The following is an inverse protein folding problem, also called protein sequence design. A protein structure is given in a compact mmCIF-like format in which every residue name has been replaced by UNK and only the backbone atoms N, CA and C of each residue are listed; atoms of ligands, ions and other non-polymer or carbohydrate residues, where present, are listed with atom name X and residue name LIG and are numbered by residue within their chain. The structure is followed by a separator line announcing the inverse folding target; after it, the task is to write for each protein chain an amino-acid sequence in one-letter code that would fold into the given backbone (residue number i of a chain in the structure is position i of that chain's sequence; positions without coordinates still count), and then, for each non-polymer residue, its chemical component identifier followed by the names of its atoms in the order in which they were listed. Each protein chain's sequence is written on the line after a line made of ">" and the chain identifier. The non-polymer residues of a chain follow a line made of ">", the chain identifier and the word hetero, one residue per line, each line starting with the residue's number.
data_IF_634491368891
#
_entry.id   IF_634491368891
#
_cell.length_a   1.000
_cell.length_b   1.000
_cell.length_c   1.000
_cell.angle_alpha   90.00
_cell.angle_beta   90.00
_cell.angle_gamma   90.00
#
_symmetry.space_group_name_H-M   'P 1'
#
loop_
_entity.id
_entity.type
_entity.pdbx_description
1 polymer ?
#
# COMPACT_ATOMS: atom_id res chain seq x y z
N UNK A 1 6.41 5.81 -11.68
CA UNK A 1 5.25 6.15 -11.02
C UNK A 1 4.09 5.15 -11.23
N UNK A 2 3.67 5.19 -12.57
CA UNK A 2 2.26 4.13 -12.93
C UNK A 2 3.36 2.84 -12.61
N UNK A 3 3.94 2.50 -12.98
CA UNK A 3 4.42 1.08 -12.64
C UNK A 3 4.98 0.70 -11.69
N UNK A 4 4.91 2.06 -10.68
CA UNK A 4 5.23 1.41 -9.15
C UNK A 4 3.68 1.35 -8.24
N UNK A 5 2.63 1.80 -8.96
CA UNK A 5 1.61 1.47 -8.43
C UNK A 5 0.61 0.29 -9.28
N UNK A 6 1.16 -0.03 -10.43
CA UNK A 6 1.04 -1.77 -10.98
C UNK A 6 1.46 -2.44 -10.06
N UNK A 7 3.02 -2.57 -9.78
CA UNK A 7 3.76 -3.40 -8.92
C UNK A 7 3.51 -3.87 -7.70
N UNK A 8 2.96 -2.39 -6.79
CA UNK A 8 2.02 -2.91 -5.15
C UNK A 8 0.81 -3.21 -5.35
N UNK A 9 -0.05 -2.99 -6.19
CA UNK A 9 -1.37 -4.14 -5.83
C UNK A 9 -1.12 -5.10 -6.72
N UNK A 10 0.05 -5.41 -7.28
CA UNK A 10 0.19 -6.94 -7.86
C UNK A 10 0.97 -7.85 -6.90
N UNK A 11 1.57 -7.10 -5.87
CA UNK A 11 2.14 -7.75 -4.70
C UNK A 11 1.42 -7.59 -3.91
N UNK A 12 -0.03 -7.07 -2.94
CA UNK A 12 -0.76 -7.20 -2.62
C UNK A 12 -1.76 -8.23 -2.98
N UNK A 13 -1.71 -8.45 -4.17
CA UNK A 13 -2.80 -9.63 -4.72
C UNK A 13 -1.57 -10.84 -4.49
N UNK A 14 -0.41 -11.11 -5.04
CA UNK A 14 0.40 -12.05 -4.79
C UNK A 14 0.37 -12.59 -3.28
N UNK A 15 0.44 -11.57 -2.67
CA UNK A 15 0.51 -12.00 -1.20
C UNK A 15 -0.79 -12.79 -0.23
N UNK A 16 -2.33 -12.38 -0.74
CA UNK A 16 -3.61 -12.48 -0.82
C UNK A 16 -3.27 -13.84 -1.24
N UNK A 17 -3.09 -14.25 -2.66
CA UNK A 17 -2.84 -16.24 -3.03
C UNK A 17 -2.32 -16.79 -2.08
N UNK A 18 -0.81 -16.11 -1.86
CA UNK A 18 0.00 -16.97 -0.94
C UNK A 18 -0.29 -17.15 0.06
N UNK A 19 -1.08 -16.28 0.87
CA UNK A 19 -2.44 -16.54 2.22
C UNK A 19 -3.05 -17.36 2.24
N UNK A 20 -3.66 -17.90 0.47
CA UNK A 20 -5.14 -18.42 0.54
C UNK A 20 -4.54 -20.17 0.41
N UNK A 21 -3.56 -20.22 -0.67
CA UNK A 21 -3.01 -21.43 -0.72
C UNK A 21 -1.98 -21.96 0.75
N UNK A 22 -1.33 -21.19 1.47
CA UNK A 22 -0.70 -21.38 2.48
C UNK A 22 -1.34 -21.49 3.98
N UNK A 23 -2.60 -20.88 4.39
CA UNK A 23 -3.76 -21.35 4.94
C UNK A 23 -4.76 -22.49 4.63
N UNK A 24 -4.84 -23.58 5.56
CA UNK A 24 -5.76 -24.82 6.40
C UNK A 24 -6.88 -23.52 6.39
N UNK A 25 -7.15 -22.56 6.87
CA UNK A 25 -8.06 -22.08 7.93
C UNK A 25 -8.46 -20.95 6.55
N UNK A 26 -9.38 -20.74 5.54
CA UNK A 26 -9.80 -19.66 5.31
C UNK A 26 -10.30 -18.47 5.88
N UNK A 27 -9.86 -17.74 6.92
CA UNK A 27 -10.61 -16.66 7.42
C UNK A 27 -10.76 -15.56 6.48
N UNK A 28 -12.07 -14.71 6.14
CA UNK A 28 -12.47 -13.78 5.13
C UNK A 28 -11.09 -12.31 5.39
N UNK A 29 -10.65 -12.42 6.39
CA UNK A 29 -9.33 -11.34 6.71
C UNK A 29 -8.31 -11.50 5.70
N UNK A 30 -8.11 -12.63 5.30
CA UNK A 30 -7.14 -13.02 3.90
C UNK A 30 -7.01 -12.18 2.99
N UNK A 31 -8.72 -11.77 2.29
CA UNK A 31 -8.74 -11.08 1.14
C UNK A 31 -8.50 -9.63 1.21
N UNK A 32 -8.71 -8.85 2.33
CA UNK A 32 -8.31 -7.58 2.86
C UNK A 32 -7.06 -7.02 1.67
N UNK A 33 -5.81 -7.72 1.72
CA UNK A 33 -4.88 -7.17 0.76
C UNK A 33 -5.40 -7.04 -0.63
N UNK A 34 -5.67 -8.33 -1.08
CA UNK A 34 -6.31 -8.35 -2.20
C UNK A 34 -7.79 -7.47 -2.71
N UNK A 35 -8.85 -7.32 -1.68
CA UNK A 35 -9.69 -6.18 -2.01
C UNK A 35 -9.22 -4.66 -2.21
N UNK A 36 -8.11 -4.54 -1.39
CA UNK A 36 -7.33 -3.05 -1.98
C UNK A 36 -6.79 -2.95 -2.63
N UNK A 37 -5.55 -4.29 -3.00
CA UNK A 37 -4.52 -4.57 -4.18
C UNK A 37 -5.25 -4.07 -5.63
N UNK A 38 -6.30 -4.84 -5.83
CA UNK A 38 -7.13 -4.98 -7.03
C UNK A 38 -7.62 -3.67 -7.55
N UNK A 39 -8.13 -2.47 -6.49
CA UNK A 39 -8.47 -1.20 -7.11
C UNK A 39 -6.78 -0.24 -7.23
N UNK A 40 -5.85 -0.22 -6.36
CA UNK A 40 -4.53 0.18 -6.64
C UNK A 40 -4.05 -0.52 -8.06
N UNK A 41 -4.19 -1.60 -7.96
CA UNK A 41 -3.33 -2.05 -9.54
C UNK A 41 -4.12 -1.62 -10.85
N UNK A 42 -5.52 -1.06 -10.63
CA UNK A 42 -6.28 -0.91 -11.77
C UNK A 42 -6.01 0.81 -11.43
N UNK A 43 -6.13 1.77 -10.57
CA UNK A 43 -5.53 3.03 -10.81
C UNK A 43 -4.19 3.22 -10.98
N UNK A 44 -3.35 2.09 -11.00
CA UNK A 44 -1.86 2.28 -11.89
C UNK A 44 -1.92 1.79 -13.32
N UNK A 45 -3.04 1.34 -13.69
CA UNK A 45 -3.21 0.70 -15.04
C UNK A 45 -3.69 2.11 -15.54
N UNK A 46 -4.62 2.66 -15.19
CA UNK A 46 -4.93 3.95 -15.36
C UNK A 46 -4.54 5.34 -15.53
N UNK A 47 -3.32 5.31 -14.82
CA UNK A 47 -2.28 6.12 -14.51
C UNK A 47 -1.16 6.03 -15.66
N UNK A 48 -0.74 5.25 -16.58
CA UNK A 48 -0.52 5.03 -17.89
C UNK A 48 -0.59 6.43 -18.76
N UNK A 49 -2.30 6.47 -18.57
CA UNK A 49 -2.88 7.60 -19.46
C UNK A 49 -2.27 9.23 -19.35
N UNK A 50 -1.34 10.22 -19.71
CA UNK A 50 -1.09 11.43 -19.01
C UNK A 50 -1.92 12.53 -18.71
N UNK A 51 -3.37 12.37 -19.53
CA UNK A 51 -4.44 13.19 -18.74
C UNK A 51 -4.80 13.18 -17.48
N UNK A 52 -4.67 11.34 -17.11
CA UNK A 52 -5.76 11.37 -15.75
C UNK A 52 -4.48 10.50 -14.60
N UNK A 53 -2.98 10.89 -15.13
CA UNK A 53 -2.38 10.10 -14.31
C UNK A 53 -2.25 10.89 -12.96
N UNK A 54 -2.46 11.89 -12.54
CA UNK A 54 -2.56 13.00 -11.33
C UNK A 54 -3.50 12.19 -10.25
N UNK A 55 -4.95 11.96 -11.21
CA UNK A 55 -6.27 11.52 -9.97
C UNK A 55 -5.76 10.01 -9.91
N UNK A 56 -5.43 9.02 -10.96
CA UNK A 56 -5.50 7.78 -10.83
C UNK A 56 -4.38 7.60 -9.63
N UNK A 57 -3.08 7.73 -9.39
CA UNK A 57 -2.49 8.06 -8.63
C UNK A 57 -2.85 8.73 -7.23
N UNK A 58 -2.96 9.52 -7.16
CA UNK A 58 -3.88 10.11 -5.99
C UNK A 58 -4.91 9.38 -5.32
N UNK A 59 -5.98 8.82 -5.93
CA UNK A 59 -6.71 7.78 -5.57
C UNK A 59 -6.18 6.36 -5.30
N UNK A 60 -5.10 6.11 -6.00
CA UNK A 60 -4.27 5.29 -5.26
C UNK A 60 -3.32 5.44 -4.20
N UNK A 61 -3.35 5.94 -3.96
CA UNK A 61 -2.34 6.71 -2.75
C UNK A 61 -3.21 6.66 -1.64
N UNK A 62 -4.82 7.08 -1.64
CA UNK A 62 -5.29 7.22 -1.11
C UNK A 62 -5.91 5.49 -0.53
N UNK A 63 -5.89 4.74 -0.89
CA UNK A 63 -6.36 3.91 -1.36
C UNK A 63 -5.06 2.99 -0.27
N UNK A 64 -3.96 2.66 -0.74
CA UNK A 64 -2.52 2.66 0.37
C UNK A 64 -2.85 3.17 1.61
N UNK A 65 -3.02 4.37 1.55
CA UNK A 65 -3.28 5.03 2.72
C UNK A 65 -4.49 4.04 3.80
N UNK A 66 -5.61 4.16 3.49
CA UNK A 66 -6.64 3.49 4.29
C UNK A 66 -6.16 1.75 4.29
N UNK A 67 -5.11 0.92 3.41
CA UNK A 67 -4.53 -0.36 3.44
C UNK A 67 -3.75 -0.23 4.67
N UNK A 68 -2.86 0.69 4.63
CA UNK A 68 -1.88 1.12 6.15
C UNK A 68 -2.30 1.61 7.39
N UNK A 69 -3.76 1.97 7.41
CA UNK A 69 -4.64 2.34 8.92
C UNK A 69 -5.52 1.16 8.74
N UNK A 70 -5.93 0.27 8.19
CA UNK A 70 -6.62 -1.41 8.50
C UNK A 70 -5.42 -2.20 9.01
N UNK A 71 -4.15 -2.44 8.38
CA UNK A 71 -2.95 -3.05 8.50
C UNK A 71 -2.53 -2.57 10.11
N UNK A 72 -2.05 -1.56 10.08
CA UNK A 72 -1.67 -1.09 11.91
C UNK A 72 -2.97 -1.42 13.01
N UNK A 73 -4.17 -1.51 12.23
CA UNK A 73 -4.90 -1.53 13.89
C UNK A 73 -5.36 -3.30 13.53
N UNK A 74 -5.01 -3.83 12.67
CA UNK A 74 -4.64 -5.40 12.81
C UNK A 74 -3.34 -5.92 13.50
N UNK A 75 -2.44 -5.42 13.49
CA UNK A 75 -1.11 -5.16 14.08
C UNK A 75 -1.35 -4.69 15.51
N UNK A 76 -2.11 -3.92 15.87
CA UNK A 76 -2.09 -3.56 17.34
C UNK A 76 -3.04 -4.32 18.03
N UNK A 77 -4.10 -4.82 17.34
CA UNK A 77 -5.13 -5.95 17.30
C UNK A 77 -3.84 -7.56 18.04
N UNK A 78 -3.21 -7.56 17.04
CA UNK A 78 -2.36 -8.97 16.71
C UNK A 78 -1.13 -8.56 18.11
N UNK A 79 -0.99 -7.44 18.53
CA UNK A 79 -0.27 -7.27 19.76
C UNK A 79 -0.62 -7.38 20.93
N UNK A 80 -1.84 -6.95 21.13
CA UNK A 80 -2.80 -6.50 22.44
C UNK A 80 -3.12 -8.20 22.57
N UNK A 81 -3.47 -9.55 21.37
CA UNK A 81 -3.32 -10.78 21.58
C UNK A 81 -2.22 -11.60 22.37
N UNK A 82 -1.08 -11.08 21.62
CA UNK A 82 0.22 -11.49 21.70
C UNK A 82 0.02 -11.60 23.42
N UNK A 83 0.03 -10.24 24.01
CA UNK A 83 0.34 -10.05 25.21
C UNK A 83 -0.74 -10.60 26.30
N UNK A 84 -1.72 -10.52 25.92
CA UNK A 84 -2.79 -11.43 26.63
C UNK A 84 -2.54 -13.11 26.58
N UNK A 85 -2.21 -13.46 25.52
CA UNK A 85 -2.63 -15.47 25.09
C UNK A 85 -1.15 -15.78 25.51
N UNK A 86 -0.05 -14.87 25.09
CA UNK A 86 1.03 -15.57 24.61
C UNK A 86 1.40 -16.10 23.14
N UNK A 87 0.29 -16.39 22.47
CA UNK A 87 -0.10 -17.07 21.23
C UNK A 87 -0.25 -16.13 19.93
N UNK A 88 0.13 -16.43 18.92
CA UNK A 88 -0.01 -15.99 17.71
C UNK A 88 -0.25 -16.98 16.90
N UNK A 89 -0.98 -16.62 15.36
CA UNK A 89 -0.97 -17.10 14.18
C UNK A 89 0.34 -16.74 13.80
N UNK A 90 1.68 -17.07 13.71
CA UNK A 90 2.48 -16.32 12.70
C UNK A 90 2.23 -16.56 11.20
N UNK A 91 1.58 -17.58 10.78
CA UNK A 91 1.20 -17.31 9.16
C UNK A 91 0.96 -15.36 8.76
N UNK A 92 -0.61 -15.60 9.80
CA UNK A 92 -1.53 -14.51 9.48
C UNK A 92 -0.99 -13.10 9.75
N UNK A 93 0.40 -13.23 10.91
CA UNK A 93 0.71 -11.78 11.28
C UNK A 93 1.90 -11.52 10.27
N UNK A 94 2.65 -12.62 9.70
CA UNK A 94 3.12 -12.55 8.45
C UNK A 94 2.74 -11.97 7.02
N UNK A 95 1.85 -12.18 6.80
CA UNK A 95 0.76 -11.42 6.04
C UNK A 95 0.02 -10.00 5.95
N UNK A 96 0.02 -9.50 7.66
CA UNK A 96 -0.58 -8.31 7.36
C UNK A 96 0.74 -7.65 7.44
N UNK A 97 1.83 -8.36 7.87
CA UNK A 97 3.06 -6.98 8.19
C UNK A 97 3.61 -7.50 6.39
N UNK A 98 3.50 -8.09 5.26
CA UNK A 98 4.03 -7.93 4.40
C UNK A 98 2.70 -6.75 3.41
N UNK A 99 1.39 -6.79 3.89
CA UNK A 99 0.99 -6.08 3.47
C UNK A 99 0.89 -4.71 4.17
N UNK A 100 1.39 -4.49 5.43
CA UNK A 100 1.34 -2.97 5.53
C UNK A 100 3.45 -2.45 4.72
N UNK A 101 3.91 -3.31 5.09
CA UNK A 101 4.93 -2.96 3.90
C UNK A 101 4.61 -2.68 3.01
N UNK A 102 4.36 -3.29 1.73
CA UNK A 102 3.82 -2.77 0.51
C UNK A 102 3.32 -1.44 0.75
N UNK A 103 2.28 -1.48 1.35
CA UNK A 103 1.30 0.08 1.81
C UNK A 103 2.28 1.02 2.05
N UNK A 104 3.04 0.78 3.28
CA UNK A 104 4.15 2.21 3.55
C UNK A 104 5.23 2.16 2.31
N UNK A 105 5.86 0.98 1.71
CA UNK A 105 6.96 1.25 0.70
C UNK A 105 5.93 2.05 -0.62
N UNK A 106 4.60 1.85 -1.11
CA UNK A 106 4.06 2.86 -1.96
C UNK A 106 3.89 3.94 -1.21
N UNK A 107 3.39 4.25 -0.51
CA UNK A 107 3.23 5.79 -0.01
C UNK A 107 4.77 7.03 0.66
N UNK A 108 5.52 5.65 0.63
CA UNK A 108 6.99 6.40 0.79
C UNK A 108 7.33 6.51 -0.58
N UNK A 109 7.22 5.80 -1.61
CA UNK A 109 7.41 6.19 -3.11
C UNK A 109 6.73 7.57 -3.34
N UNK A 110 5.98 7.17 -3.31
CA UNK A 110 4.88 8.33 -3.20
C UNK A 110 5.04 9.67 -3.28
N UNK A 111 5.12 10.16 -1.88
CA UNK A 111 5.75 11.26 -0.52
C UNK A 111 7.11 11.49 -1.64
N UNK A 112 7.78 10.79 -1.65
CA UNK A 112 9.52 11.00 -2.27
C UNK A 112 9.55 11.94 -3.68
N UNK A 113 8.44 11.16 -4.57
CA UNK A 113 8.29 11.95 -5.11
C UNK A 113 7.98 13.32 -5.71
N UNK A 114 6.64 13.32 -4.50
CA UNK A 114 5.75 14.53 -4.12
C UNK A 114 6.81 15.70 -3.87
N UNK A 115 7.80 15.65 -3.08
CA UNK A 115 8.53 16.00 -2.09
C UNK A 115 10.01 16.52 -3.12
N UNK A 116 10.14 15.57 -3.99
CA UNK A 116 10.93 16.19 -5.15
C UNK A 116 10.88 16.99 -6.26
N UNK A 117 9.30 17.20 -6.69
CA UNK A 117 8.50 18.04 -7.35
C UNK A 117 8.79 19.40 -6.52
N UNK A 118 8.16 19.27 -5.39
CA UNK A 118 7.92 21.02 -4.53
C UNK A 118 10.20 21.27 -4.41
N UNK A 119 10.68 20.39 -4.30
CA UNK A 119 12.20 21.06 -4.17
C UNK A 119 12.34 21.52 -5.44
N UNK A 120 12.37 20.98 -6.81
CA UNK A 120 12.18 21.70 -7.77
C UNK A 120 11.62 22.68 -8.41
N UNK A 121 10.54 22.72 -7.71
CA UNK A 121 9.41 23.99 -7.75
C UNK A 121 9.99 25.86 -6.90
N UNK A 122 10.50 25.09 -5.91
CA UNK A 122 11.30 26.20 -5.24
C UNK A 122 12.17 26.70 -5.67
N UNK A 123 13.41 25.81 -6.20
CA UNK A 123 14.52 26.56 -7.21
C UNK A 123 13.90 27.36 -8.65
N UNK A 124 13.03 27.05 -8.83
CA UNK A 124 13.12 27.60 -10.10
C UNK A 124 11.97 28.91 -9.73
N UNK A 125 11.52 29.13 -8.64
CA UNK A 125 10.58 30.31 -8.26
C UNK A 125 11.83 31.32 -7.29
N UNK A 126 12.95 30.52 -7.33
CA UNK A 126 13.99 31.64 -6.66
C UNK A 126 14.46 32.13 -7.68
N UNK A 127 14.79 31.43 -8.79
CA UNK A 127 15.60 32.11 -10.01
C UNK A 127 14.81 32.60 -10.96
N UNK A 128 13.56 33.17 -11.06
CA UNK A 128 12.86 33.93 -11.70
C UNK A 128 12.35 35.60 -10.67
N UNK A 129 13.13 35.68 -9.76
CA UNK A 129 12.64 36.83 -8.81
C UNK A 129 14.20 37.68 -8.57
N UNK A 130 15.06 37.32 -8.97
CA UNK A 130 16.04 38.31 -9.58
C UNK A 130 16.69 38.37 -11.09
#
# INVERSE_FOLDING_TARGET
>A
MARFGIFSGLLLCIDTTVALFGSLDKAPLLFIPMMLGIPILFFGVVALNPHRRKQALATAALLGGLGCLIGFGQLIHLFSLWRNVGAVNLHYTRIVLLMVGVCIAYLATYAWNWSARRKFRMMFLNRSGG
#
